data_IF_931112870261
#
_entry.id   IF_931112870261
#
_cell.length_a   1.000
_cell.length_b   1.000
_cell.length_c   1.000
_cell.angle_alpha   90.00
_cell.angle_beta   90.00
_cell.angle_gamma   90.00
#
_symmetry.space_group_name_H-M   'P 1'
#
loop_
_entity.id
_entity.type
_entity.pdbx_description
1 polymer ?
#
# COMPACT_ATOMS: atom_id res chain seq x y z
N UNK A 1 -6.50 8.35 3.08
CA UNK A 1 -7.07 8.92 1.80
C UNK A 1 -5.36 10.35 1.57
N UNK A 2 -4.82 10.37 0.58
CA UNK A 2 -3.56 11.02 0.61
C UNK A 2 -3.83 12.74 0.47
N UNK A 3 -3.46 13.53 1.45
CA UNK A 3 -3.81 14.91 1.52
C UNK A 3 -3.63 15.89 0.65
N UNK A 4 -4.51 15.71 -0.76
CA UNK A 4 -4.32 16.08 -1.86
C UNK A 4 -4.08 17.48 -1.88
N UNK A 5 -4.22 18.45 -1.10
CA UNK A 5 -3.90 20.28 -0.70
C UNK A 5 -2.72 20.28 0.19
N UNK A 6 -2.75 19.54 0.75
CA UNK A 6 -1.00 19.81 1.66
C UNK A 6 -1.59 20.23 2.77
N UNK A 7 -3.10 20.09 3.48
CA UNK A 7 -3.49 21.06 4.40
C UNK A 7 -2.94 20.51 5.95
N UNK A 8 -3.26 19.09 5.66
CA UNK A 8 -2.48 17.98 6.81
C UNK A 8 -1.44 18.54 7.68
N UNK A 9 -0.98 18.69 9.54
CA UNK A 9 0.15 18.62 9.81
C UNK A 9 0.27 16.84 9.72
N UNK A 10 1.11 16.52 9.02
CA UNK A 10 1.92 15.28 9.62
C UNK A 10 3.23 15.07 9.81
N UNK A 11 3.50 15.86 10.73
CA UNK A 11 4.52 15.48 11.43
C UNK A 11 4.70 14.42 12.65
N UNK A 12 3.72 14.49 13.23
CA UNK A 12 3.43 13.25 14.02
C UNK A 12 2.99 12.09 13.58
N UNK A 13 2.60 12.00 12.25
CA UNK A 13 2.06 11.11 11.28
C UNK A 13 2.75 9.64 11.16
N UNK A 14 2.40 8.92 11.22
CA UNK A 14 3.27 7.24 10.09
C UNK A 14 1.71 7.11 8.80
N UNK A 15 2.64 7.43 7.83
CA UNK A 15 2.52 7.68 6.46
C UNK A 15 2.39 6.32 5.96
N UNK A 16 1.24 5.46 5.33
CA UNK A 16 1.38 4.35 4.40
C UNK A 16 1.40 5.08 3.47
N UNK A 17 2.59 4.76 2.31
CA UNK A 17 2.66 4.93 1.32
C UNK A 17 1.65 3.88 0.31
N UNK A 18 1.61 4.44 -1.09
CA UNK A 18 0.87 3.50 -2.09
C UNK A 18 2.01 2.42 -2.73
N UNK A 19 1.74 1.08 -2.56
CA UNK A 19 2.49 0.41 -3.57
C UNK A 19 3.15 0.79 -4.95
N UNK A 20 2.27 1.48 -5.55
CA UNK A 20 2.24 1.80 -6.59
C UNK A 20 2.82 3.01 -6.88
N UNK A 21 3.68 3.22 -7.53
CA UNK A 21 4.40 4.88 -7.44
C UNK A 21 4.73 4.88 -8.72
N UNK A 22 4.21 5.82 -9.55
CA UNK A 22 4.14 6.36 -11.06
C UNK A 22 5.31 7.64 -11.24
N UNK A 23 5.65 7.37 -12.31
CA UNK A 23 6.97 8.93 -12.48
C UNK A 23 6.73 10.08 -12.57
N UNK A 24 4.76 10.13 -12.90
CA UNK A 24 4.20 11.27 -12.64
C UNK A 24 4.07 11.56 -11.24
N UNK A 25 4.14 10.65 -10.11
CA UNK A 25 3.44 10.69 -8.90
C UNK A 25 4.71 10.95 -8.21
N UNK A 26 6.05 10.89 -8.48
CA UNK A 26 7.72 11.09 -7.68
C UNK A 26 7.73 12.31 -6.69
N UNK A 27 7.50 13.25 -7.63
CA UNK A 27 7.71 14.79 -6.86
C UNK A 27 6.25 14.55 -5.56
N UNK A 28 5.33 14.09 -5.96
CA UNK A 28 4.03 14.24 -4.51
C UNK A 28 4.70 13.37 -3.57
N UNK A 29 5.21 12.12 -3.85
CA UNK A 29 5.87 11.74 -2.76
C UNK A 29 6.74 11.53 -1.98
N UNK A 30 7.41 12.54 -2.85
CA UNK A 30 8.49 13.07 -2.71
C UNK A 30 8.44 14.64 -1.15
N UNK A 31 7.32 14.66 -1.92
CA UNK A 31 6.60 16.22 -0.70
C UNK A 31 5.56 15.88 0.60
N UNK A 32 5.34 14.85 0.19
CA UNK A 32 4.55 13.63 1.04
C UNK A 32 5.40 13.00 2.43
N UNK A 33 6.64 12.52 1.99
CA UNK A 33 7.85 11.79 2.86
C UNK A 33 8.18 12.81 3.70
N UNK A 34 8.67 14.27 3.22
CA UNK A 34 9.54 15.51 4.06
C UNK A 34 8.57 15.57 5.04
N UNK A 35 7.32 15.37 4.58
CA UNK A 35 5.83 16.38 5.79
C UNK A 35 5.48 14.95 6.67
N UNK A 36 5.82 14.32 6.39
CA UNK A 36 5.69 13.01 7.02
C UNK A 36 6.70 12.83 8.68
N UNK A 37 6.02 12.59 9.87
CA UNK A 37 7.28 12.20 11.29
C UNK A 37 7.37 10.93 10.68
N UNK A 38 7.20 9.85 9.72
CA UNK A 38 7.22 8.61 9.63
C UNK A 38 7.14 8.30 8.35
N UNK A 39 7.51 7.67 7.27
CA UNK A 39 6.83 6.94 6.41
C UNK A 39 6.90 5.32 6.33
N UNK A 40 6.00 4.51 5.92
CA UNK A 40 6.31 2.93 5.61
C UNK A 40 6.13 2.81 4.06
N UNK A 41 7.12 2.53 3.77
CA UNK A 41 7.35 2.71 2.39
C UNK A 41 6.85 0.59 1.83
N UNK A 42 6.66 0.86 0.72
CA UNK A 42 5.78 -0.19 0.04
C UNK A 42 6.73 -0.69 -1.07
N UNK A 43 7.42 0.09 -1.77
CA UNK A 43 8.64 -0.27 -2.47
C UNK A 43 10.17 0.04 -2.56
N UNK A 44 10.79 -0.71 -3.41
CA UNK A 44 12.19 -0.07 -2.86
C UNK A 44 12.52 1.02 -3.67
N UNK A 45 11.38 1.79 -4.67
CA UNK A 45 11.98 3.14 -5.00
C UNK A 45 11.77 4.43 -4.14
N UNK A 46 10.66 3.75 -2.75
CA UNK A 46 10.22 4.41 -1.83
C UNK A 46 11.73 4.77 -1.10
N UNK A 47 12.03 3.39 -0.82
CA UNK A 47 13.15 3.05 0.06
C UNK A 47 14.26 3.88 -0.01
N UNK A 48 14.52 4.03 -1.32
CA UNK A 48 15.76 4.73 -2.28
C UNK A 48 15.92 6.42 -2.07
N UNK A 49 14.23 7.09 -2.15
CA UNK A 49 13.70 8.47 -1.75
C UNK A 49 13.89 8.64 -0.16
N UNK A 50 13.58 8.15 0.23
CA UNK A 50 13.12 8.34 1.89
C UNK A 50 14.84 8.24 2.47
N UNK A 51 15.85 7.33 1.56
CA UNK A 51 17.27 8.00 2.18
C UNK A 51 17.91 9.02 1.56
N UNK A 52 17.36 9.29 0.43
CA UNK A 52 18.14 10.42 -0.58
C UNK A 52 17.30 11.95 0.75
N UNK A 53 16.62 11.49 1.37
CA UNK A 53 15.82 12.77 1.86
C UNK A 53 16.18 12.50 3.53
N UNK A 54 16.56 11.66 3.86
CA UNK A 54 16.95 11.30 4.97
C UNK A 54 15.69 11.47 5.74
N UNK A 55 14.55 10.46 5.16
CA UNK A 55 13.23 10.89 6.99
C UNK A 55 13.65 9.40 7.41
N UNK A 56 12.82 8.98 8.29
CA UNK A 56 12.75 8.17 9.14
C UNK A 56 11.59 6.78 8.46
N UNK A 57 11.36 5.99 7.97
CA UNK A 57 11.15 5.15 7.64
C UNK A 57 11.45 3.69 7.75
N UNK A 58 9.59 3.03 7.52
CA UNK A 58 9.70 1.36 7.83
C UNK A 58 9.38 1.38 6.79
N UNK A 59 9.44 -0.56 6.75
CA UNK A 59 8.97 -1.01 4.90
C UNK A 59 7.66 -2.52 5.52
N UNK A 60 7.42 -2.40 4.52
CA UNK A 60 6.40 -2.84 4.38
C UNK A 60 6.21 -3.96 2.93
N UNK A 61 5.01 -4.90 3.08
CA UNK A 61 4.29 -5.40 1.91
C UNK A 61 3.80 -4.42 0.89
N UNK A 62 4.67 -5.18 -0.38
CA UNK A 62 4.94 -6.08 -1.10
C UNK A 62 6.40 -6.07 -1.18
N UNK A 63 7.51 -5.16 -0.49
CA UNK A 63 8.78 -5.29 -0.32
C UNK A 63 8.83 -6.92 1.07
N UNK A 64 8.62 -7.60 0.23
CA UNK A 64 8.70 -8.78 0.80
C UNK A 64 9.95 -9.11 1.74
N UNK A 65 9.76 -9.40 3.19
CA UNK A 65 10.78 -9.82 4.24
C UNK A 65 10.16 -11.34 4.54
N UNK A 66 10.57 -12.32 4.55
CA UNK A 66 10.77 -13.68 4.18
C UNK A 66 11.88 -14.48 5.09
N UNK A 67 12.87 -14.04 5.07
CA UNK A 67 13.86 -14.49 5.90
C UNK A 67 14.86 -13.34 6.56
N UNK A 68 16.10 -14.22 7.24
CA UNK A 68 16.76 -13.14 7.64
C UNK A 68 17.40 -12.35 7.15
N UNK A 69 18.31 -12.82 6.22
CA UNK A 69 19.13 -12.39 4.79
C UNK A 69 18.54 -10.76 4.62
N UNK A 70 17.14 -10.59 4.37
CA UNK A 70 16.43 -9.88 3.47
C UNK A 70 16.21 -8.53 4.97
N UNK A 71 15.66 -9.01 5.70
CA UNK A 71 15.61 -8.08 6.75
C UNK A 71 17.26 -7.43 7.66
N UNK A 72 18.21 -8.27 7.34
CA UNK A 72 19.57 -8.30 7.58
C UNK A 72 19.91 -6.83 6.73
N UNK A 73 19.69 -6.85 5.12
CA UNK A 73 19.66 -6.06 4.01
C UNK A 73 18.96 -4.90 4.15
N UNK A 74 17.42 -4.78 4.23
CA UNK A 74 16.28 -3.60 4.88
C UNK A 74 17.07 -3.13 6.14
N UNK A 75 17.22 -3.97 7.26
CA UNK A 75 17.93 -2.65 8.02
C UNK A 75 18.94 -2.09 7.46
N UNK A 76 20.08 -2.70 7.06
CA UNK A 76 20.97 -2.22 6.27
C UNK A 76 20.80 -1.10 5.47
N UNK A 77 19.36 -1.25 4.93
CA UNK A 77 18.81 0.18 4.45
C UNK A 77 18.82 1.64 4.79
N UNK A 78 18.49 1.71 6.41
CA UNK A 78 18.34 2.25 7.55
C UNK A 78 16.45 2.15 7.88
N UNK A 79 15.57 0.73 7.33
CA UNK A 79 14.52 0.67 7.91
C UNK A 79 14.27 0.47 9.41
N UNK A 80 13.65 1.18 10.18
CA UNK A 80 13.66 1.20 11.76
C UNK A 80 12.57 0.24 11.77
N UNK A 81 11.71 -0.04 11.16
CA UNK A 81 10.65 -1.32 11.29
C UNK A 81 10.31 -2.23 9.89
N UNK A 82 10.22 -3.65 10.06
CA UNK A 82 9.98 -4.13 8.75
C UNK A 82 8.51 -5.20 9.03
N UNK A 83 7.35 -4.94 8.67
CA UNK A 83 6.55 -5.35 8.80
C UNK A 83 6.41 -6.92 7.63
N UNK A 84 5.76 -8.23 8.30
CA UNK A 84 5.59 -9.22 8.08
C UNK A 84 4.56 -8.79 6.81
N UNK A 85 5.09 -9.81 5.81
CA UNK A 85 3.75 -10.37 4.95
C UNK A 85 2.81 -10.65 5.13
N UNK A 86 1.41 -10.37 4.72
CA UNK A 86 0.35 -11.36 5.28
C UNK A 86 0.27 -12.84 4.66
N UNK A 87 0.80 -13.00 3.71
CA UNK A 87 1.41 -14.22 3.40
C UNK A 87 1.85 -15.59 3.77
N UNK A 88 2.52 -14.71 5.31
CA UNK A 88 3.21 -15.68 6.04
C UNK A 88 2.56 -16.28 6.61
N UNK A 89 1.44 -15.54 7.39
CA UNK A 89 0.65 -16.08 8.38
C UNK A 89 -0.14 -17.48 8.76
N UNK A 90 -0.02 -18.15 7.40
CA UNK A 90 -0.74 -19.69 7.02
C UNK A 90 0.37 -20.74 6.74
N UNK A 91 1.37 -20.35 6.23
CA UNK A 91 2.38 -21.31 6.03
C UNK A 91 3.69 -21.75 6.89
N UNK A 92 4.32 -20.91 7.42
CA UNK A 92 5.04 -21.34 8.17
C UNK A 92 5.62 -20.47 9.20
N UNK A 93 4.52 -21.22 10.42
CA UNK A 93 4.29 -20.63 11.69
C UNK A 93 5.68 -20.25 12.14
N UNK A 94 7.06 -21.62 12.27
CA UNK A 94 8.00 -20.89 13.34
C UNK A 94 9.35 -20.39 12.65
N UNK A 95 9.19 -20.20 11.14
CA UNK A 95 10.05 -19.39 10.65
C UNK A 95 9.20 -17.78 11.05
N UNK A 96 7.31 -17.74 10.94
CA UNK A 96 7.45 -16.26 11.37
C UNK A 96 7.50 -15.92 12.65
N UNK A 97 7.35 -17.25 13.26
CA UNK A 97 7.87 -16.86 15.46
C UNK A 97 9.45 -16.51 15.27
N UNK A 98 10.53 -17.63 14.34
CA UNK A 98 11.87 -16.74 14.53
C UNK A 98 12.07 -14.99 14.04
N UNK A 99 11.40 -15.14 12.76
CA UNK A 99 11.47 -13.27 12.53
C UNK A 99 10.79 -12.54 13.09
N UNK A 100 9.65 -12.86 13.91
CA UNK A 100 8.62 -11.53 14.66
C UNK A 100 9.62 -11.23 15.98
N UNK A 101 10.30 -12.45 16.57
CA UNK A 101 11.06 -12.51 17.77
C UNK A 101 12.29 -11.49 17.78
N UNK A 102 12.59 -10.81 15.66
CA UNK A 102 13.66 -10.01 16.45
C UNK A 102 12.92 -8.42 16.20
N UNK A 103 13.68 -8.02 17.15
CA UNK A 103 13.71 -6.36 17.43
C UNK A 103 13.56 -5.74 16.25
N UNK A 104 12.25 -4.43 16.10
CA UNK A 104 11.43 -4.01 14.92
C UNK A 104 11.06 -4.68 14.25
N UNK A 105 10.78 -5.98 14.35
CA UNK A 105 10.01 -6.50 13.38
C UNK A 105 8.00 -6.89 13.97
N UNK A 106 7.43 -6.42 12.75
CA UNK A 106 5.79 -6.24 13.25
C UNK A 106 5.40 -7.54 12.20
N UNK A 107 3.94 -7.78 12.33
CA UNK A 107 2.92 -8.20 12.09
C UNK A 107 2.54 -7.14 10.91
N UNK A 108 1.90 -7.97 9.70
CA UNK A 108 1.19 -7.29 8.64
C UNK A 108 0.88 -6.05 8.72
N UNK A 109 0.26 -4.91 7.99
CA UNK A 109 0.20 -3.94 8.49
C UNK A 109 -1.38 -4.09 7.85
N UNK A 110 -1.94 -4.53 7.03
CA UNK A 110 -2.97 -4.91 6.97
C UNK A 110 -3.57 -6.44 6.93
N UNK A 111 -3.24 -6.81 9.21
CA UNK A 111 -3.78 -8.28 9.01
C UNK A 111 -4.95 -8.52 9.70
N UNK A 112 -6.14 -7.43 9.34
CA UNK A 112 -7.81 -7.66 9.68
C UNK A 112 -7.73 -7.82 8.26
N UNK A 113 -7.29 -7.02 7.40
CA UNK A 113 -8.06 -7.47 5.61
C UNK A 113 -6.52 -7.35 4.57
N UNK A 114 -5.84 -8.73 4.48
CA UNK A 114 -5.30 -8.82 3.65
C UNK A 114 -5.24 -8.49 2.05
N UNK A 115 -4.63 -7.56 1.58
CA UNK A 115 -4.70 -7.09 0.06
C UNK A 115 -4.36 -8.44 -0.75
N UNK A 116 -5.00 -8.95 -1.94
CA UNK A 116 -4.75 -10.32 -2.41
C UNK A 116 -4.20 -9.64 -3.91
N UNK A 117 -4.72 -8.47 -4.08
CA UNK A 117 -4.22 -7.92 -5.52
C UNK A 117 -4.55 -6.28 -5.67
N UNK A 118 -3.48 -5.87 -6.24
CA UNK A 118 -4.08 -4.59 -6.89
C UNK A 118 -3.62 -4.48 -8.13
N UNK A 119 -4.74 -3.58 -8.66
CA UNK A 119 -4.87 -3.47 -10.23
C UNK A 119 -4.75 -1.73 -10.42
N UNK A 120 -4.17 -1.45 -11.58
CA UNK A 120 -4.32 -0.07 -12.41
C UNK A 120 -5.27 0.05 -12.75
N UNK A 121 -6.18 -0.83 -13.41
CA UNK A 121 -7.26 -0.82 -14.22
C UNK A 121 -8.41 -0.75 -13.07
N UNK A 122 -9.14 0.27 -13.70
CA UNK A 122 -10.77 0.12 -12.98
C UNK A 122 -11.30 -0.38 -13.44
N UNK A 123 -11.93 -1.39 -12.32
CA UNK A 123 -13.30 -2.74 -12.76
C UNK A 123 -14.46 -1.60 -13.98
N UNK A 124 -14.90 -0.45 -12.69
CA UNK A 124 -16.27 0.23 -13.36
C UNK A 124 -15.75 1.01 -14.96
N UNK A 125 -14.85 1.18 -15.51
CA UNK A 125 -14.21 1.64 -16.96
C UNK A 125 -14.82 0.82 -17.97
N UNK A 126 -14.84 -0.83 -17.49
CA UNK A 126 -14.60 -2.29 -18.04
C UNK A 126 -16.67 -2.07 -18.44
N UNK A 127 -17.21 -2.22 -17.66
CA UNK A 127 -18.52 -1.64 -17.36
C UNK A 127 -19.09 -0.84 -17.89
N UNK A 128 -18.02 0.33 -18.70
CA UNK A 128 -18.99 1.50 -19.37
C UNK A 128 -19.09 2.70 -19.12
N UNK A 129 -19.38 2.77 -17.26
CA UNK A 129 -19.86 3.81 -16.30
C UNK A 129 -19.18 4.67 -15.80
N UNK A 130 -17.35 5.19 -16.59
CA UNK A 130 -17.44 6.11 -16.12
C UNK A 130 -17.87 7.73 -16.51
N UNK A 131 -17.50 7.77 -14.76
CA UNK A 131 -18.40 9.81 -15.27
C UNK A 131 -17.04 10.65 -15.57
N UNK A 132 -17.39 11.20 -16.92
CA UNK A 132 -16.21 11.88 -17.47
C UNK A 132 -16.77 13.78 -17.29
N UNK A 133 -16.09 14.51 -17.19
CA UNK A 133 -16.20 15.96 -17.28
C UNK A 133 -16.48 16.44 -18.70
N UNK A 134 -17.02 17.56 -18.59
CA UNK A 134 -17.32 18.27 -19.56
C UNK A 134 -16.05 18.32 -20.77
N UNK A 135 -14.73 17.84 -20.52
CA UNK A 135 -13.56 17.86 -21.46
C UNK A 135 -13.35 16.22 -21.93
N UNK A 136 -14.69 15.38 -21.38
CA UNK A 136 -13.92 13.93 -21.40
C UNK A 136 -13.28 13.50 -20.70
N UNK A 137 -12.51 14.41 -19.52
CA UNK A 137 -11.50 13.54 -18.67
C UNK A 137 -11.95 12.44 -17.60
N UNK A 138 -12.26 11.74 -17.38
CA UNK A 138 -12.22 10.60 -16.23
C UNK A 138 -11.89 11.11 -14.50
N UNK A 139 -13.13 11.29 -14.15
CA UNK A 139 -13.23 12.13 -12.53
C UNK A 139 -13.05 10.83 -11.40
N UNK A 140 -11.80 10.15 -10.91
CA UNK A 140 -12.07 8.75 -10.34
C UNK A 140 -12.16 9.66 -8.45
N UNK A 141 -11.80 10.31 -8.48
CA UNK A 141 -11.98 10.98 -7.30
C UNK A 141 -13.54 11.73 -6.86
N UNK A 142 -14.08 11.91 -8.09
CA UNK A 142 -15.46 12.12 -7.84
C UNK A 142 -16.74 11.09 -8.40
N UNK A 143 -16.22 9.49 -8.49
CA UNK A 143 -16.84 8.91 -9.15
C UNK A 143 -17.73 8.11 -7.62
N UNK A 144 -18.84 8.48 -7.72
CA UNK A 144 -19.87 7.94 -6.62
C UNK A 144 -19.74 5.86 -6.25
N UNK A 145 -19.70 6.03 -7.70
CA UNK A 145 -19.52 4.41 -7.84
C UNK A 145 -18.56 3.58 -7.24
N UNK A 146 -18.04 3.73 -6.85
CA UNK A 146 -16.41 3.73 -6.44
C UNK A 146 -16.45 2.97 -4.83
N UNK A 147 -17.58 4.06 -4.37
CA UNK A 147 -17.98 3.87 -2.88
C UNK A 147 -18.95 2.60 -2.68
N UNK A 148 -19.64 2.18 -3.88
CA UNK A 148 -20.39 0.65 -3.93
C UNK A 148 -19.42 -0.24 -3.54
N UNK A 149 -20.17 -1.41 -2.64
CA UNK A 149 -20.16 -2.71 -2.10
C UNK A 149 -19.60 -3.31 -2.85
N UNK A 150 -18.80 -4.22 -3.51
CA UNK A 150 -18.21 -5.35 -4.33
C UNK A 150 -17.77 -6.45 -4.34
N UNK A 151 -18.46 -7.59 -4.78
CA UNK A 151 -17.47 -7.89 -4.09
C UNK A 151 -16.64 -9.16 -5.69
N UNK A 152 -15.84 -9.66 -6.01
CA UNK A 152 -15.33 -10.98 -6.75
C UNK A 152 -15.99 -12.05 -6.56
N UNK A 153 -16.84 -13.07 -7.36
CA UNK A 153 -16.92 -14.07 -6.64
C UNK A 153 -16.40 -15.25 -7.78
N UNK A 154 -15.60 -15.77 -7.11
CA UNK A 154 -15.27 -17.33 -7.74
C UNK A 154 -15.96 -18.26 -8.12
N UNK A 155 -15.86 -19.62 -9.09
CA UNK A 155 -16.58 -20.70 -9.09
C UNK A 155 -17.25 -21.15 -7.95
N UNK A 156 -16.40 -21.33 -7.02
CA UNK A 156 -17.06 -22.37 -5.85
C UNK A 156 -17.73 -21.57 -4.66
N UNK A 157 -18.04 -19.97 -5.24
CA UNK A 157 -19.16 -19.62 -4.33
C UNK A 157 -18.32 -18.62 -3.35
N UNK A 158 -17.15 -18.61 -3.15
CA UNK A 158 -15.96 -17.28 -2.73
C UNK A 158 -16.01 -16.31 -2.91
N UNK A 159 -16.21 -14.94 -2.11
CA UNK A 159 -16.48 -13.74 -2.70
C UNK A 159 -15.87 -12.82 -1.95
N UNK A 160 -14.82 -12.18 -2.84
CA UNK A 160 -13.55 -11.75 -2.23
C UNK A 160 -14.29 -9.77 -2.46
N UNK A 161 -14.54 -9.80 -0.64
CA UNK A 161 -14.27 -7.99 -1.17
C UNK A 161 -13.32 -7.23 -2.37
N UNK A 162 -13.78 -6.46 -3.34
CA UNK A 162 -13.53 -5.76 -4.07
C UNK A 162 -13.55 -3.74 -3.41
N UNK A 163 -12.58 -2.99 -4.11
CA UNK A 163 -12.58 -1.80 -3.37
C UNK A 163 -12.05 -0.99 -4.74
N UNK A 164 -12.32 0.45 -4.80
CA UNK A 164 -11.68 1.10 -6.16
C UNK A 164 -11.34 2.27 -5.08
N UNK A 165 -10.15 2.70 -5.23
CA UNK A 165 -9.62 3.37 -4.88
C UNK A 165 -10.22 4.92 -5.37
N UNK A 166 -9.29 6.29 -4.95
CA UNK A 166 -9.63 7.80 -5.21
C UNK A 166 -8.46 7.90 -6.44
N UNK A 167 -7.61 6.87 -7.16
CA UNK A 167 -6.90 7.01 -8.15
C UNK A 167 -7.60 6.29 -9.46
N UNK A 168 -8.53 5.22 -9.04
CA UNK A 168 -9.76 4.69 -10.17
C UNK A 168 -8.60 3.24 -10.19
N UNK A 169 -7.71 2.33 -8.77
CA UNK A 169 -7.00 1.28 -9.23
C UNK A 169 -8.03 0.45 -8.32
N UNK A 170 -8.33 -1.06 -8.97
CA UNK A 170 -8.98 -1.69 -8.13
C UNK A 170 -8.41 -2.40 -7.05
N UNK A 171 -8.93 -2.78 -5.88
CA UNK A 171 -7.83 -3.48 -4.95
C UNK A 171 -8.89 -4.93 -4.60
N UNK A 172 -8.14 -5.84 -4.38
CA UNK A 172 -8.95 -7.06 -4.05
C UNK A 172 -8.82 -7.60 -2.47
N UNK A 173 -9.58 -7.73 -1.85
CA UNK A 173 -9.23 -8.57 -0.54
C UNK A 173 -9.40 -9.69 -0.39
N UNK A 174 -9.23 -10.49 0.91
CA UNK A 174 -8.74 -11.71 1.46
C UNK A 174 -10.64 -11.30 2.19
N UNK A 175 -10.99 -12.39 2.71
CA UNK A 175 -12.65 -12.20 3.05
C UNK A 175 -12.68 -12.63 4.74
#
# INVERSE_FOLDING_TARGET
DADPRGELDLSDAVVVLDEVCRTCDADWTRSLMQRAGRVVCRNLGQVVIARELGVTFDVAAPVFCANRATLTWLRGLGAGRVYLPAELLGNDAERIAELAAEPGVWGPVDADRPELMVCEHCLLTAEGVCATDATGQVRCRDCLRRRQVRYLVERDGTRLPVAIDACGRTRIFLS
#
